data_IF_494074023305
#
_entry.id   IF_494074023305
#
_cell.length_a   1.000
_cell.length_b   1.000
_cell.length_c   1.000
_cell.angle_alpha   90.00
_cell.angle_beta   90.00
_cell.angle_gamma   90.00
#
_symmetry.space_group_name_H-M   'P 1'
#
loop_
_entity.id
_entity.type
_entity.pdbx_description
1 polymer ?
#
# COMPACT_ATOMS: atom_id res chain seq x y z
N UNK A 1 -1.51 -29.06 -13.43
CA UNK A 1 -2.14 -27.83 -13.01
C UNK A 1 -1.47 -26.88 -12.59
N UNK A 2 -0.71 -25.97 -13.22
CA UNK A 2 -0.08 -24.88 -12.96
C UNK A 2 0.06 -23.99 -11.79
N UNK A 3 0.66 -23.99 -10.75
CA UNK A 3 0.40 -23.23 -9.53
C UNK A 3 0.79 -21.69 -9.96
N UNK A 4 -0.32 -20.94 -9.48
CA UNK A 4 -0.41 -19.96 -10.00
C UNK A 4 0.65 -19.01 -8.52
N UNK A 5 1.78 -18.83 -8.69
CA UNK A 5 2.44 -18.35 -7.32
C UNK A 5 2.16 -17.06 -7.36
N UNK A 6 1.61 -16.44 -6.96
CA UNK A 6 1.17 -14.61 -6.41
C UNK A 6 2.69 -14.17 -5.68
N UNK A 7 3.17 -13.94 -6.55
CA UNK A 7 4.45 -13.33 -5.79
C UNK A 7 4.17 -12.00 -6.16
N UNK A 8 3.14 -10.87 -6.28
CA UNK A 8 2.74 -9.96 -6.56
C UNK A 8 3.71 -9.06 -5.29
N UNK A 9 4.31 -9.76 -4.59
CA UNK A 9 5.05 -8.79 -3.25
C UNK A 9 5.99 -8.09 -3.18
N UNK A 10 6.47 -7.51 -4.11
CA UNK A 10 7.90 -6.55 -4.18
C UNK A 10 7.02 -4.89 -4.86
N UNK A 11 6.26 -4.84 -5.39
CA UNK A 11 5.38 -3.77 -6.46
C UNK A 11 4.54 -2.65 -5.10
N UNK A 12 3.47 -3.77 -4.23
CA UNK A 12 2.73 -3.19 -3.57
C UNK A 12 3.82 -3.27 -2.33
N UNK A 13 4.54 -3.72 -1.56
CA UNK A 13 5.31 -3.41 -0.26
C UNK A 13 6.26 -2.26 -0.73
N UNK A 14 6.97 -2.17 -1.67
CA UNK A 14 7.46 -0.64 -1.85
C UNK A 14 6.52 0.48 -2.03
N UNK A 15 5.24 0.25 -2.56
CA UNK A 15 4.21 1.18 -2.68
C UNK A 15 3.75 1.86 -1.17
N UNK A 16 3.68 0.77 -0.51
CA UNK A 16 3.41 0.98 1.03
C UNK A 16 3.87 2.31 1.70
N UNK A 17 5.43 2.12 1.26
CA UNK A 17 6.42 3.15 2.28
C UNK A 17 6.34 3.89 1.38
N UNK A 18 6.46 4.07 0.06
CA UNK A 18 6.41 5.30 -1.02
C UNK A 18 5.28 6.35 0.11
N UNK A 19 3.94 5.45 0.11
CA UNK A 19 2.56 6.26 0.81
C UNK A 19 2.60 6.85 1.67
N UNK A 20 3.39 6.13 3.04
CA UNK A 20 3.73 6.43 3.93
C UNK A 20 4.79 7.42 4.22
N UNK A 21 5.64 7.75 3.33
CA UNK A 21 6.43 8.53 3.34
C UNK A 21 5.98 9.98 2.76
N UNK A 22 4.85 10.20 1.78
CA UNK A 22 4.29 11.05 1.07
C UNK A 22 2.98 11.25 2.06
N UNK A 23 2.97 10.86 2.74
CA UNK A 23 1.82 10.90 4.01
C UNK A 23 2.41 11.45 5.68
N UNK A 24 3.80 11.83 5.54
CA UNK A 24 4.61 11.84 6.59
C UNK A 24 4.46 10.72 7.77
N UNK A 25 4.13 9.78 7.27
CA UNK A 25 4.07 8.79 8.79
C UNK A 25 5.10 7.89 8.49
N UNK A 26 5.68 7.65 9.86
CA UNK A 26 7.24 6.65 9.65
C UNK A 26 6.90 5.33 9.48
N UNK A 27 6.11 4.34 8.60
CA UNK A 27 5.93 2.82 9.07
C UNK A 27 7.07 2.29 8.38
N UNK A 28 7.38 1.59 9.69
CA UNK A 28 8.69 0.19 9.55
C UNK A 28 8.44 -0.85 9.02
N UNK A 29 9.58 -1.34 9.06
CA UNK A 29 8.64 -2.96 8.46
C UNK A 29 8.74 -3.42 9.86
N UNK A 30 7.94 -4.68 10.02
CA UNK A 30 7.91 -5.58 11.18
C UNK A 30 6.60 -4.48 11.86
N UNK A 31 6.76 -4.12 13.46
CA UNK A 31 5.97 -3.72 14.20
C UNK A 31 5.76 -2.22 14.26
N UNK A 32 4.74 -2.04 13.98
CA UNK A 32 4.15 -0.37 13.95
C UNK A 32 2.65 -0.04 14.78
N UNK A 33 2.74 -0.57 16.30
CA UNK A 33 1.95 -0.61 17.19
C UNK A 33 2.16 0.56 17.87
N UNK A 34 2.98 1.15 17.61
CA UNK A 34 3.20 2.74 18.32
C UNK A 34 2.38 3.72 17.54
N UNK A 35 2.17 3.37 15.86
CA UNK A 35 1.39 4.60 15.09
C UNK A 35 0.20 4.98 15.32
N UNK A 36 -0.70 6.12 15.75
CA UNK A 36 -2.15 6.28 16.05
C UNK A 36 -2.70 5.76 14.95
N UNK A 37 -3.59 5.32 15.71
CA UNK A 37 -4.88 5.28 14.68
C UNK A 37 -5.61 5.75 13.31
N UNK A 38 -5.11 6.88 13.77
CA UNK A 38 -5.35 8.06 12.45
C UNK A 38 -4.47 8.24 11.46
N UNK A 39 -2.56 7.45 12.15
CA UNK A 39 -1.61 7.62 10.70
C UNK A 39 -1.41 6.53 10.33
N UNK A 40 -2.04 4.86 11.02
CA UNK A 40 -2.49 3.83 10.41
C UNK A 40 -3.46 4.47 9.55
N UNK A 41 -4.79 4.66 10.07
CA UNK A 41 -5.63 4.80 9.00
C UNK A 41 -5.27 6.09 7.38
N UNK A 42 -4.26 6.68 7.65
CA UNK A 42 -4.11 7.76 6.95
C UNK A 42 -3.42 7.44 6.27
N UNK A 43 -2.53 6.35 6.13
CA UNK A 43 -1.46 5.25 5.24
C UNK A 43 -2.08 4.00 4.23
N UNK A 44 -3.54 3.67 5.02
CA UNK A 44 -4.00 2.85 5.04
C UNK A 44 -5.31 3.17 3.46
N UNK A 45 -5.88 4.05 3.82
CA UNK A 45 -6.48 4.64 2.64
C UNK A 45 -5.87 5.62 1.33
N UNK A 46 -4.65 5.59 1.49
CA UNK A 46 -4.21 6.88 0.70
C UNK A 46 -3.59 5.41 -0.38
N UNK A 47 -3.06 4.18 0.39
CA UNK A 47 -3.39 2.68 -0.31
C UNK A 47 -4.04 2.45 -0.94
N UNK A 48 -5.64 2.02 -0.53
CA UNK A 48 -6.76 1.84 -1.56
C UNK A 48 -6.69 2.55 -2.48
N UNK A 49 -6.97 4.31 -2.24
CA UNK A 49 -6.89 5.34 -3.57
C UNK A 49 -5.71 4.90 -4.85
N UNK A 50 -4.78 4.69 -4.48
CA UNK A 50 -4.08 4.42 -5.49
C UNK A 50 -4.08 3.30 -6.00
N UNK A 51 -4.24 2.76 -5.41
CA UNK A 51 -4.42 1.01 -6.31
C UNK A 51 -5.90 0.96 -6.82
N UNK A 52 -6.80 1.41 -6.32
CA UNK A 52 -8.15 1.80 -6.91
C UNK A 52 -7.81 2.65 -8.39
N UNK A 53 -7.12 3.98 -8.08
CA UNK A 53 -6.63 4.55 -9.72
C UNK A 53 -5.68 3.97 -10.32
N UNK A 54 -4.93 3.32 -10.21
CA UNK A 54 -3.94 2.44 -10.97
C UNK A 54 -5.03 1.13 -11.86
N UNK A 55 -5.90 0.76 -10.76
CA UNK A 55 -6.99 -0.03 -11.64
C UNK A 55 -7.83 0.28 -12.74
N UNK A 56 -8.44 1.52 -12.19
CA UNK A 56 -9.39 2.18 -12.96
C UNK A 56 -8.45 2.58 -14.46
N UNK A 57 -7.31 2.94 -14.34
CA UNK A 57 -6.29 3.74 -15.13
C UNK A 57 -6.17 2.12 -16.55
N UNK A 58 -6.06 1.15 -15.40
CA UNK A 58 -5.77 -0.05 -16.45
C UNK A 58 -6.81 -0.60 -17.30
N UNK A 59 -7.99 0.12 -17.09
CA UNK A 59 -9.26 -0.41 -17.65
C UNK A 59 -9.65 0.47 -18.78
N UNK A 60 -8.60 1.47 -19.09
CA UNK A 60 -8.94 2.29 -20.28
C UNK A 60 -10.07 3.06 -19.91
N UNK A 61 -10.44 3.87 -19.08
CA UNK A 61 -11.38 4.65 -19.00
C UNK A 61 -10.73 5.89 -18.25
#
# INVERSE_FOLDING_TARGET
>A
MASRNNNRNTGFENMKYEIASQVGVNLKEGYNGDLTSRDAGKVGGNITKKVFQTFRDSQGK
#
